data_IF_505453879137
#
_entry.id   IF_505453879137
#
_cell.length_a   1.000
_cell.length_b   1.000
_cell.length_c   1.000
_cell.angle_alpha   90.00
_cell.angle_beta   90.00
_cell.angle_gamma   90.00
#
_symmetry.space_group_name_H-M   'P 1'
#
loop_
_entity.id
_entity.type
_entity.pdbx_description
1 polymer ?
#
# COMPACT_ATOMS: atom_id res chain seq x y z
N UNK A 1 27.28 27.15 -3.63
CA UNK A 1 26.32 26.52 -2.46
C UNK A 1 26.84 26.06 -1.42
N UNK A 2 26.81 25.56 -0.77
CA UNK A 2 27.24 24.29 0.22
C UNK A 2 26.22 23.39 -0.43
N UNK A 3 26.79 21.77 -0.44
CA UNK A 3 25.86 20.52 -0.81
C UNK A 3 25.28 19.97 0.79
N UNK A 4 24.27 19.71 0.72
CA UNK A 4 23.78 19.25 2.11
C UNK A 4 23.97 17.97 2.13
N UNK A 5 24.74 17.54 3.85
CA UNK A 5 25.28 16.16 3.52
C UNK A 5 24.08 14.99 3.48
N UNK A 6 22.60 15.65 3.61
CA UNK A 6 21.77 14.22 2.78
C UNK A 6 22.23 14.30 1.41
N UNK A 7 22.23 15.30 0.68
CA UNK A 7 22.23 15.02 -1.26
C UNK A 7 23.55 13.94 -1.16
N UNK A 8 24.62 14.76 -0.37
CA UNK A 8 26.05 14.08 -1.17
C UNK A 8 25.83 12.23 -0.28
N UNK A 9 25.14 12.07 0.40
CA UNK A 9 24.59 11.08 0.88
C UNK A 9 23.71 10.36 -0.38
N UNK A 10 22.57 11.16 -0.58
CA UNK A 10 22.04 10.32 -1.51
C UNK A 10 22.31 10.21 -2.94
N UNK A 11 23.51 11.43 -3.19
CA UNK A 11 24.11 10.99 -4.41
C UNK A 11 24.62 9.05 -4.83
N UNK A 12 25.17 9.17 -3.61
CA UNK A 12 26.39 7.87 -3.43
C UNK A 12 25.01 6.51 -3.43
N UNK A 13 24.43 6.82 -2.77
CA UNK A 13 23.42 5.80 -2.34
C UNK A 13 22.19 5.57 -4.05
N UNK A 14 21.99 6.72 -4.61
CA UNK A 14 21.89 6.74 -5.98
C UNK A 14 22.14 5.91 -6.69
N UNK A 15 23.23 5.75 -7.01
CA UNK A 15 24.67 4.87 -7.88
C UNK A 15 24.86 3.94 -6.94
N UNK A 16 24.72 3.58 -6.04
CA UNK A 16 24.86 1.81 -5.54
C UNK A 16 23.22 1.21 -5.68
N UNK A 17 22.19 2.17 -5.41
CA UNK A 17 20.96 1.36 -4.95
C UNK A 17 20.29 1.30 -6.62
N UNK A 18 20.87 1.90 -7.54
CA UNK A 18 20.23 2.42 -8.91
C UNK A 18 18.86 2.75 -9.05
N UNK A 19 18.49 4.13 -7.37
CA UNK A 19 17.41 4.40 -7.54
C UNK A 19 17.78 5.91 -7.72
N UNK A 20 17.05 7.11 -8.68
CA UNK A 20 17.52 8.32 -8.89
C UNK A 20 17.19 8.96 -7.59
N UNK A 21 17.56 10.23 -7.29
CA UNK A 21 16.87 11.61 -6.45
C UNK A 21 15.97 12.03 -7.32
N UNK A 22 15.17 12.39 -6.61
CA UNK A 22 13.74 12.72 -6.69
C UNK A 22 13.74 14.37 -7.53
N UNK A 23 13.11 14.28 -8.65
CA UNK A 23 13.76 15.84 -9.85
C UNK A 23 13.66 16.66 -9.01
N UNK A 24 13.00 17.39 -7.86
CA UNK A 24 12.78 18.46 -7.64
C UNK A 24 13.53 18.28 -6.34
N UNK A 25 14.42 17.70 -5.82
CA UNK A 25 15.62 17.67 -5.20
C UNK A 25 16.68 18.58 -5.69
N UNK A 26 17.41 19.45 -4.69
CA UNK A 26 18.36 20.52 -5.24
C UNK A 26 19.63 20.39 -3.79
N UNK A 27 20.61 20.15 -4.26
CA UNK A 27 21.95 19.83 -3.65
C UNK A 27 21.86 20.80 -2.34
N UNK A 28 21.13 21.41 -2.24
CA UNK A 28 20.62 21.98 -0.80
C UNK A 28 19.39 21.79 0.31
N UNK A 29 19.15 20.81 -0.19
CA UNK A 29 17.48 20.02 0.38
C UNK A 29 17.91 18.61 0.86
N UNK A 30 17.42 19.08 2.64
CA UNK A 30 17.37 18.21 3.23
C UNK A 30 16.18 18.66 4.24
N UNK A 31 15.23 17.73 4.07
CA UNK A 31 15.58 15.91 3.75
C UNK A 31 15.64 15.70 2.48
N UNK A 32 16.31 14.68 1.64
CA UNK A 32 16.10 14.46 0.25
C UNK A 32 15.54 12.77 -0.04
N UNK A 33 15.14 12.63 -1.22
CA UNK A 33 14.25 11.68 -1.62
C UNK A 33 15.04 10.80 -2.65
N UNK A 34 15.15 9.22 -2.60
CA UNK A 34 15.20 8.70 -4.01
C UNK A 34 13.78 7.72 -3.79
N UNK A 35 13.75 7.99 -5.48
CA UNK A 35 12.34 6.90 -5.85
C UNK A 35 12.97 6.54 -6.81
N UNK A 36 12.50 5.39 -7.33
CA UNK A 36 12.25 4.80 -8.91
C UNK A 36 10.63 5.32 -9.54
N UNK A 37 10.15 6.01 -8.83
CA UNK A 37 9.06 6.75 -10.07
C UNK A 37 7.66 6.02 -10.00
N UNK A 38 7.74 4.80 -8.89
CA UNK A 38 6.59 3.91 -9.37
C UNK A 38 6.41 3.61 -7.92
N UNK A 39 7.24 3.34 -6.67
CA UNK A 39 6.61 2.90 -5.37
C UNK A 39 7.99 2.65 -4.00
N UNK A 40 9.11 2.20 -4.92
CA UNK A 40 10.35 2.64 -3.80
C UNK A 40 11.06 3.74 -3.82
N UNK A 41 10.83 4.27 -2.65
CA UNK A 41 11.59 5.11 -1.67
C UNK A 41 12.91 5.24 -0.96
N UNK A 42 12.81 5.86 -0.71
CA UNK A 42 14.14 6.59 0.31
C UNK A 42 14.48 7.49 1.04
N UNK A 43 13.52 8.02 2.06
CA UNK A 43 13.94 9.07 3.05
C UNK A 43 15.44 9.18 3.49
N UNK A 44 16.12 10.36 3.51
CA UNK A 44 17.61 10.50 3.71
C UNK A 44 17.20 11.67 4.40
N UNK A 45 16.90 11.96 5.80
CA UNK A 45 17.10 13.12 6.68
C UNK A 45 18.74 13.54 7.60
N UNK A 46 19.49 14.90 7.84
CA UNK A 46 20.29 15.03 8.38
C UNK A 46 19.66 16.05 9.33
N UNK A 47 20.34 16.01 10.83
CA UNK A 47 20.05 16.76 11.75
C UNK A 47 20.91 16.79 12.57
N UNK A 48 21.47 18.18 12.70
CA UNK A 48 22.20 18.85 13.53
C UNK A 48 21.93 18.95 15.39
N UNK A 49 22.48 18.23 15.96
CA UNK A 49 22.37 18.57 17.82
C UNK A 49 23.65 18.87 18.39
N UNK A 50 23.51 20.44 18.55
CA UNK A 50 24.91 20.95 19.30
C UNK A 50 25.68 21.20 17.71
N UNK A 51 26.98 21.71 18.63
CA UNK A 51 28.14 21.90 17.96
C UNK A 51 28.93 21.09 17.74
N UNK A 52 28.83 19.64 17.44
CA UNK A 52 29.38 18.50 17.10
C UNK A 52 28.90 17.30 16.82
N UNK A 53 27.41 16.78 17.02
CA UNK A 53 27.17 16.10 16.64
C UNK A 53 25.64 16.08 15.25
N UNK A 54 26.21 15.26 13.99
CA UNK A 54 24.96 15.03 13.34
C UNK A 54 25.07 13.82 13.07
N UNK A 55 23.30 13.46 13.04
CA UNK A 55 22.56 11.74 12.63
C UNK A 55 22.35 12.00 11.57
N UNK A 56 22.58 11.74 10.58
CA UNK A 56 21.63 10.82 9.48
C UNK A 56 20.63 9.56 9.90
N UNK A 57 19.38 10.25 9.72
CA UNK A 57 18.37 9.30 9.92
C UNK A 57 17.87 8.86 7.64
N UNK A 58 17.97 7.35 7.66
CA UNK A 58 17.56 6.80 6.05
C UNK A 58 16.38 5.95 6.80
N UNK A 59 15.03 6.01 5.98
CA UNK A 59 14.02 5.71 5.95
C UNK A 59 12.88 4.90 4.95
N UNK A 60 13.32 3.52 4.34
CA UNK A 60 12.68 3.03 3.45
C UNK A 60 10.89 2.87 3.29
N UNK A 61 10.31 3.43 2.56
CA UNK A 61 9.09 3.62 2.43
C UNK A 61 8.72 3.01 0.33
N UNK A 62 7.27 2.88 0.82
CA UNK A 62 6.94 3.12 -0.33
C UNK A 62 5.62 4.02 -0.35
N UNK A 63 5.25 4.35 -1.18
CA UNK A 63 4.71 5.21 -1.70
C UNK A 63 3.02 4.65 -1.89
N UNK A 64 2.44 3.80 -1.90
CA UNK A 64 1.29 3.13 -2.09
C UNK A 64 0.79 2.39 -1.13
N UNK A 65 1.55 2.85 0.36
CA UNK A 65 1.14 2.26 1.39
C UNK A 65 1.89 0.88 1.72
N UNK A 66 1.95 0.66 2.30
CA UNK A 66 2.95 -0.62 3.37
C UNK A 66 1.32 -1.51 3.75
N UNK A 67 1.93 -3.11 3.78
CA UNK A 67 0.68 -3.79 4.45
C UNK A 67 0.63 -3.36 5.84
N UNK A 68 -0.84 -3.81 6.30
CA UNK A 68 -0.46 -3.71 8.14
C UNK A 68 0.14 -3.89 9.12
N UNK A 69 1.23 -5.25 8.25
CA UNK A 69 1.91 -5.77 9.71
C UNK A 69 3.69 -5.32 8.78
N UNK A 70 3.75 -4.61 7.73
CA UNK A 70 5.03 -4.24 7.67
C UNK A 70 5.12 -2.90 8.43
N UNK A 71 6.74 -3.01 9.13
CA UNK A 71 7.48 -1.83 9.41
C UNK A 71 8.38 -1.49 8.29
N UNK A 72 8.19 0.10 7.75
CA UNK A 72 9.69 0.64 7.09
C UNK A 72 10.72 0.57 7.46
N UNK A 73 12.01 -0.48 7.35
CA UNK A 73 13.03 -0.28 7.90
C UNK A 73 13.49 1.11 7.56
N UNK A 74 14.49 1.31 9.11
CA UNK A 74 14.96 2.24 9.17
C UNK A 74 16.13 2.62 9.88
N UNK A 75 16.85 3.30 9.52
CA UNK A 75 18.44 3.22 9.90
C UNK A 75 19.12 4.61 10.67
N UNK A 76 20.24 4.97 11.96
CA UNK A 76 20.16 6.08 12.42
C UNK A 76 21.31 6.21 12.72
N UNK A 77 22.36 6.54 12.14
CA UNK A 77 23.94 6.99 12.95
C UNK A 77 24.45 8.64 13.13
N UNK A 78 24.65 8.60 14.26
CA UNK A 78 25.52 9.83 14.87
C UNK A 78 26.93 9.17 14.72
N UNK A 79 27.22 10.50 14.08
CA UNK A 79 28.52 11.12 13.57
C UNK A 79 29.26 12.51 14.75
N UNK A 80 30.62 12.79 14.84
CA UNK A 80 31.21 13.42 15.69
C UNK A 80 31.27 14.61 14.07
N UNK A 81 32.54 15.49 14.42
CA UNK A 81 33.03 16.48 13.71
C UNK A 81 33.12 16.26 11.94
N UNK A 82 33.67 14.58 12.17
CA UNK A 82 34.32 14.39 10.75
C UNK A 82 33.03 12.91 10.31
N UNK A 83 32.59 13.42 9.23
CA UNK A 83 31.57 12.32 8.81
C UNK A 83 32.12 11.70 7.33
N UNK A 84 31.77 10.53 7.46
CA UNK A 84 32.05 9.68 6.12
C UNK A 84 31.23 9.26 5.58
N UNK A 85 30.12 10.10 4.23
CA UNK A 85 29.06 9.54 3.57
C UNK A 85 29.75 8.28 2.93
N UNK A 86 30.12 7.85 2.72
CA UNK A 86 30.97 6.48 1.96
C UNK A 86 30.67 5.45 2.99
N UNK A 87 30.98 5.23 4.25
CA UNK A 87 30.86 4.71 5.55
C UNK A 87 29.49 4.44 5.87
N UNK A 88 28.45 5.72 5.72
CA UNK A 88 27.36 5.74 5.81
C UNK A 88 25.80 4.58 4.65
N UNK A 89 27.20 5.07 3.56
CA UNK A 89 26.52 3.77 2.81
C UNK A 89 26.18 2.33 2.37
N UNK A 90 27.30 2.38 2.72
CA UNK A 90 28.05 1.02 2.73
C UNK A 90 27.54 0.13 4.09
N UNK A 91 27.18 1.31 5.30
CA UNK A 91 26.33 0.49 6.15
C UNK A 91 25.13 0.29 5.51
N UNK A 92 24.42 1.38 5.45
CA UNK A 92 22.86 0.79 4.69
C UNK A 92 23.08 -0.05 3.83
N UNK A 93 23.78 -0.54 2.90
CA UNK A 93 23.84 -1.19 1.63
C UNK A 93 24.20 -2.60 2.32
N UNK A 94 25.11 -2.83 3.50
CA UNK A 94 25.02 -4.05 4.46
C UNK A 94 23.96 -4.49 5.35
N UNK A 95 23.40 -3.40 5.86
CA UNK A 95 22.37 -3.53 6.92
C UNK A 95 20.87 -3.60 6.53
N UNK A 96 20.62 -2.60 6.24
CA UNK A 96 19.32 -1.98 5.80
C UNK A 96 18.99 -1.87 4.34
N UNK A 97 19.75 -2.40 3.31
CA UNK A 97 19.37 -2.49 2.30
C UNK A 97 18.48 -3.98 1.56
N UNK A 98 19.27 -5.44 1.98
CA UNK A 98 18.04 -5.79 2.13
C UNK A 98 16.93 -6.50 2.53
N UNK A 99 17.02 -5.35 4.04
CA UNK A 99 15.67 -5.61 5.14
C UNK A 99 14.46 -4.86 3.81
N UNK A 100 15.34 -3.33 3.15
CA UNK A 100 14.46 -2.69 1.76
C UNK A 100 14.02 -3.44 0.77
N UNK A 101 14.82 -4.36 0.36
CA UNK A 101 14.53 -5.25 -0.69
C UNK A 101 12.86 -5.76 -0.08
N UNK A 102 13.11 -7.11 1.12
CA UNK A 102 12.06 -7.55 1.89
C UNK A 102 10.95 -6.77 1.72
N UNK A 103 11.07 -5.43 2.31
CA UNK A 103 9.73 -4.55 2.58
C UNK A 103 8.94 -4.49 0.96
N UNK A 104 9.62 -3.83 0.11
CA UNK A 104 9.53 -3.75 -0.76
C UNK A 104 8.50 -4.69 -1.58
N UNK A 105 9.00 -6.27 -1.22
CA UNK A 105 8.66 -7.09 -2.09
C UNK A 105 7.39 -7.28 -1.63
N UNK A 106 7.32 -7.48 -0.23
CA UNK A 106 6.19 -7.81 0.57
C UNK A 106 4.91 -6.64 0.56
N UNK A 107 5.62 -5.40 0.20
CA UNK A 107 4.34 -4.19 -0.40
C UNK A 107 3.88 -4.89 -1.62
N UNK A 108 4.76 -5.40 -2.68
CA UNK A 108 4.16 -5.69 -3.69
C UNK A 108 3.02 -7.20 -3.77
N UNK A 109 3.69 -7.79 -3.43
CA UNK A 109 2.47 -9.07 -2.85
C UNK A 109 1.20 -8.27 -2.09
N UNK A 110 1.29 -8.08 -1.49
CA UNK A 110 -0.05 -7.07 -0.74
C UNK A 110 -0.48 -6.54 -1.78
N UNK A 111 -0.26 -5.66 -2.37
CA UNK A 111 -1.00 -4.81 -3.83
C UNK A 111 -1.51 -5.96 -4.60
N UNK A 112 -0.98 -6.72 -5.05
CA UNK A 112 -1.25 -8.19 -6.19
C UNK A 112 -2.40 -9.04 -5.20
N UNK A 113 -2.40 -8.83 -4.29
CA UNK A 113 -3.80 -9.57 -3.15
C UNK A 113 -4.62 -8.60 -3.61
N UNK A 114 -4.22 -7.28 -2.92
CA UNK A 114 -5.30 -6.30 -2.78
C UNK A 114 -5.97 -6.29 -4.63
N UNK A 115 -5.32 -6.07 -5.35
CA UNK A 115 -5.48 -6.10 -6.68
C UNK A 115 -6.53 -7.23 -7.23
N UNK A 116 -6.34 -8.68 -7.04
CA UNK A 116 -6.95 -9.86 -7.42
C UNK A 116 -8.33 -9.45 -6.67
N UNK A 117 -8.33 -9.37 -5.19
CA UNK A 117 -9.58 -9.15 -4.60
C UNK A 117 -10.97 -8.52 -4.93
N UNK A 118 -9.98 -6.99 -5.52
CA UNK A 118 -10.78 -5.86 -6.91
C UNK A 118 -11.59 -6.71 -7.64
N UNK A 119 -10.70 -7.35 -8.60
CA UNK A 119 -11.24 -7.88 -9.68
C UNK A 119 -12.12 -9.15 -9.56
N UNK A 120 -11.78 -9.79 -8.50
CA UNK A 120 -12.68 -10.67 -8.16
C UNK A 120 -14.61 -10.67 -7.45
N UNK A 121 -14.27 -9.15 -6.86
CA UNK A 121 -15.63 -8.61 -6.53
C UNK A 121 -16.21 -7.83 -7.84
N UNK A 122 -15.48 -7.09 -8.47
CA UNK A 122 -15.79 -6.72 -9.96
C UNK A 122 -16.53 -7.56 -10.40
N UNK A 123 -16.09 -8.95 -10.68
CA UNK A 123 -16.34 -9.89 -11.78
C UNK A 123 -17.78 -10.68 -10.57
N UNK A 124 -17.85 -10.77 -9.44
CA UNK A 124 -18.95 -11.34 -8.51
C UNK A 124 -19.89 -10.32 -8.90
N UNK A 125 -19.97 -8.89 -9.06
CA UNK A 125 -20.64 -7.56 -9.01
C UNK A 125 -21.43 -7.92 -10.59
N UNK A 126 -20.57 -8.02 -11.48
CA UNK A 126 -21.29 -7.94 -12.78
C UNK A 126 -22.06 -8.99 -12.92
N UNK A 127 -21.80 -10.40 -12.31
CA UNK A 127 -22.16 -11.25 -12.63
C UNK A 127 -23.65 -11.34 -12.27
N UNK A 128 -23.69 -11.30 -10.63
CA UNK A 128 -25.10 -10.73 -10.08
C UNK A 128 -26.18 -9.69 -10.89
N UNK A 129 -25.37 -8.85 -11.46
CA UNK A 129 -26.38 -7.90 -12.22
C UNK A 129 -26.77 -8.14 -13.11
N UNK A 130 -25.93 -8.95 -13.91
CA UNK A 130 -26.20 -10.12 -15.19
C UNK A 130 -27.50 -10.90 -15.10
N UNK A 131 -27.81 -11.50 -13.78
CA UNK A 131 -28.71 -12.27 -13.43
C UNK A 131 -29.71 -11.63 -12.80
N UNK A 132 -29.77 -10.43 -12.32
CA UNK A 132 -30.83 -9.92 -11.52
C UNK A 132 -31.35 -8.46 -12.58
N UNK A 133 -30.76 -8.59 -13.68
CA UNK A 133 -30.89 -6.89 -14.81
C UNK A 133 -30.73 -5.80 -13.82
N UNK A 134 -29.44 -5.59 -13.32
CA UNK A 134 -29.35 -4.40 -12.31
C UNK A 134 -28.09 -3.82 -12.91
N UNK A 135 -27.37 -3.25 -12.16
CA UNK A 135 -26.04 -2.46 -12.79
C UNK A 135 -25.16 -2.39 -11.44
N UNK A 136 -23.85 -2.19 -12.01
CA UNK A 136 -22.44 -2.35 -11.00
C UNK A 136 -21.76 -0.83 -10.73
N UNK A 137 -21.67 -0.93 -9.50
CA UNK A 137 -20.85 0.45 -8.73
C UNK A 137 -19.90 0.11 -8.31
N UNK A 138 -18.81 0.97 -8.95
CA UNK A 138 -17.43 0.58 -8.02
C UNK A 138 -16.53 1.56 -8.40
N UNK A 139 -15.33 1.93 -7.39
CA UNK A 139 -14.75 3.47 -7.48
C UNK A 139 -13.45 2.37 -8.45
N UNK A 140 -12.95 3.73 -9.04
CA UNK A 140 -11.42 3.10 -9.83
C UNK A 140 -10.51 2.53 -8.54
N UNK A 141 -9.92 1.53 -9.19
CA UNK A 141 -8.84 0.70 -8.47
C UNK A 141 -7.78 1.69 -8.04
N UNK A 142 -7.52 2.03 -6.55
CA UNK A 142 -6.56 2.55 -5.68
C UNK A 142 -5.91 1.77 -4.93
N UNK A 143 -4.46 1.16 -4.63
CA UNK A 143 -3.76 0.04 -3.40
C UNK A 143 -3.62 0.91 -2.32
N UNK A 144 -3.97 2.21 -2.60
CA UNK A 144 -3.80 3.04 -0.68
C UNK A 144 -4.93 2.73 -0.42
N UNK A 145 -6.09 2.28 -0.75
CA UNK A 145 -7.57 2.51 -0.35
C UNK A 145 -8.39 1.29 -0.11
N UNK A 146 -8.14 0.62 1.30
CA UNK A 146 -8.86 -0.91 1.21
C UNK A 146 -10.19 -0.97 1.44
N UNK A 147 -10.89 0.24 2.14
CA UNK A 147 -12.18 0.30 1.79
C UNK A 147 -12.61 0.62 0.84
N UNK A 148 -11.68 0.54 -0.73
CA UNK A 148 -12.74 0.98 -1.77
C UNK A 148 -12.92 -0.84 -2.50
N UNK A 149 -12.38 -1.67 -2.19
CA UNK A 149 -13.25 -3.00 -2.03
C UNK A 149 -14.30 -2.84 -1.81
N UNK A 150 -14.96 -2.41 -0.28
CA UNK A 150 -16.38 -2.68 0.43
C UNK A 150 -17.01 -1.91 -0.20
N UNK A 151 -16.39 -0.75 -1.25
CA UNK A 151 -17.30 0.08 -1.85
C UNK A 151 -17.86 -0.33 -3.61
N UNK A 152 -17.10 -1.86 -3.76
CA UNK A 152 -18.01 -2.50 -4.81
C UNK A 152 -19.47 -3.15 -4.27
N UNK A 153 -20.44 -2.74 -5.02
CA UNK A 153 -21.90 -2.90 -5.12
C UNK A 153 -22.66 -3.58 -6.63
N UNK A 154 -23.37 -4.27 -6.61
CA UNK A 154 -24.26 -4.20 -7.23
C UNK A 154 -26.33 -4.26 -7.14
N UNK A 155 -26.75 -3.63 -7.87
CA UNK A 155 -27.76 -3.14 -7.70
C UNK A 155 -28.92 -3.57 -9.27
N UNK A 156 -30.41 -3.96 -8.55
CA UNK A 156 -31.44 -3.94 -9.31
C UNK A 156 -32.47 -2.88 -8.91
N UNK A 157 -33.37 -3.07 -9.24
CA UNK A 157 -34.92 -2.18 -9.10
C UNK A 157 -35.09 -2.53 -7.87
N UNK A 158 -35.32 -3.90 -7.30
CA UNK A 158 -35.82 -4.37 -5.76
C UNK A 158 -34.33 -5.02 -5.35
N UNK A 159 -33.01 -4.54 -5.37
CA UNK A 159 -32.60 -5.77 -4.23
C UNK A 159 -31.41 -4.61 -4.68
N UNK A 160 -30.51 -4.72 -3.60
CA UNK A 160 -28.81 -4.60 -3.35
C UNK A 160 -28.41 -5.58 -2.59
N UNK A 161 -26.67 -5.78 -3.64
CA UNK A 161 -26.11 -6.97 -3.16
C UNK A 161 -24.79 -5.75 -2.66
N UNK A 162 -24.55 -5.95 -1.14
CA UNK A 162 -22.85 -5.21 -0.78
C UNK A 162 -22.38 -6.47 -0.21
N UNK A 163 -20.43 -6.94 -0.75
CA UNK A 163 -19.66 -7.59 -0.66
C UNK A 163 -19.01 -6.96 0.87
N UNK A 164 -19.01 -7.63 1.98
CA UNK A 164 -18.36 -7.32 3.08
C UNK A 164 -17.38 -7.98 3.21
N UNK A 165 -16.07 -7.17 3.94
CA UNK A 165 -14.83 -8.17 3.86
C UNK A 165 -14.96 -8.77 5.35
N UNK A 166 -14.56 -10.30 5.33
CA UNK A 166 -14.45 -10.97 6.07
C UNK A 166 -12.94 -11.57 6.10
N UNK A 167 -12.32 -11.95 6.91
CA UNK A 167 -10.82 -12.66 6.49
C UNK A 167 -11.05 -13.87 6.23
N UNK A 168 -12.32 -14.45 6.22
CA UNK A 168 -12.73 -15.76 6.60
C UNK A 168 -14.18 -16.00 5.52
N UNK A 169 -13.96 -15.67 4.32
CA UNK A 169 -14.46 -15.64 2.98
C UNK A 169 -15.89 -14.07 3.07
N UNK A 170 -16.65 -14.74 1.76
CA UNK A 170 -17.44 -13.22 1.41
C UNK A 170 -18.57 -13.68 2.08
N UNK A 171 -19.13 -12.51 3.02
CA UNK A 171 -20.44 -12.25 3.56
C UNK A 171 -21.13 -11.40 2.21
N UNK A 172 -22.03 -11.73 1.71
CA UNK A 172 -22.79 -11.09 1.01
C UNK A 172 -23.86 -10.90 2.24
N UNK A 173 -24.49 -9.69 1.52
CA UNK A 173 -25.58 -8.88 1.89
C UNK A 173 -26.37 -8.26 1.17
N UNK A 174 -27.74 -8.96 1.07
CA UNK A 174 -28.64 -9.09 0.07
C UNK A 174 -29.78 -8.09 1.21
N UNK A 175 -30.28 -7.05 0.18
CA UNK A 175 -30.95 -6.11 0.63
C UNK A 175 -31.96 -6.43 -0.26
N UNK A 176 -33.40 -6.81 0.29
CA UNK A 176 -34.54 -7.24 -1.33
C UNK A 176 -35.48 -6.68 -0.27
N UNK A 177 -36.01 -5.43 -1.34
CA UNK A 177 -37.79 -4.76 -0.71
C UNK A 177 -38.26 -5.90 -1.58
N UNK A 178 -39.01 -6.62 -0.88
CA UNK A 178 -39.74 -7.75 -0.88
C UNK A 178 -41.06 -7.84 -0.39
N UNK A 179 -42.14 -7.79 -0.89
CA UNK A 179 -43.50 -8.13 0.11
C UNK A 179 -43.35 -9.61 1.43
N UNK A 180 -44.23 -9.46 1.56
CA UNK A 180 -44.26 -10.90 2.92
C UNK A 180 -44.62 -11.58 2.30
N UNK A 181 -44.69 -12.25 1.44
CA UNK A 181 -44.69 -13.35 0.71
C UNK A 181 -43.43 -14.11 -0.04
N UNK A 182 -42.56 -13.09 -0.69
CA UNK A 182 -41.71 -12.75 -1.09
C UNK A 182 -40.60 -12.99 -0.39
N UNK A 183 -40.58 -12.55 0.56
CA UNK A 183 -39.49 -12.03 2.09
C UNK A 183 -39.79 -14.22 2.42
N UNK A 184 -40.91 -14.33 2.39
CA UNK A 184 -41.08 -15.97 3.39
C UNK A 184 -40.35 -17.32 1.89
N UNK A 185 -40.60 -16.80 0.73
CA UNK A 185 -40.18 -17.98 -0.41
C UNK A 185 -38.88 -17.29 -0.14
N UNK A 186 -38.44 -16.58 -0.20
CA UNK A 186 -37.08 -16.22 -0.16
C UNK A 186 -35.91 -17.03 0.74
N UNK A 187 -36.69 -16.60 1.84
CA UNK A 187 -35.92 -17.12 3.70
C UNK A 187 -36.00 -19.03 3.15
N UNK A 188 -37.52 -19.83 2.81
CA UNK A 188 -38.01 -21.08 2.57
C UNK A 188 -36.62 -21.57 1.57
N UNK A 189 -35.62 -20.96 0.66
CA UNK A 189 -35.40 -21.12 -0.46
C UNK A 189 -33.75 -20.82 0.10
N UNK A 190 -33.33 -20.42 1.03
CA UNK A 190 -32.10 -20.54 1.45
C UNK A 190 -31.89 -21.24 2.55
N UNK A 191 -33.05 -21.93 3.23
CA UNK A 191 -32.79 -22.81 4.12
C UNK A 191 -32.98 -23.95 3.65
N UNK A 192 -33.11 -24.30 2.25
CA UNK A 192 -33.31 -24.99 1.68
C UNK A 192 -31.82 -25.77 0.99
N UNK A 193 -31.07 -24.89 1.02
CA UNK A 193 -29.44 -24.83 0.07
C UNK A 193 -28.83 -25.06 1.58
N UNK A 194 -29.38 -24.93 2.59
CA UNK A 194 -28.40 -25.96 3.96
C UNK A 194 -28.22 -27.48 3.77
N UNK A 195 -28.40 -28.26 2.97
CA UNK A 195 -28.36 -29.67 3.05
C UNK A 195 -26.57 -29.56 2.15
N UNK A 196 -25.82 -29.96 3.09
CA UNK A 196 -24.37 -30.70 2.84
C UNK A 196 -24.11 -31.85 1.77
N UNK A 197 -23.89 -31.60 0.44
CA UNK A 197 -23.73 -32.19 -0.67
C UNK A 197 -22.75 -33.63 -0.02
#
# INVERSE_FOLDING_TARGET
MEESISFTIATLLAAEANLPIFEKMQPTSNPVYLSDGADRQIFIETTTSGKSKITTEITVCSSRGAPYNAHPPSGSWTHGKVWNAETIVANFMHHLWPLAVEYWDACDYARKGMQRHYENRCQMAQALAAIGNGSVSHPQFNPGNADMVRAIHATGPNWRVQSLNSEVGYKLVLEIAANDAQALALIALLMEGDNPL
#
